data_IF_323556616955
#
_entry.id   IF_323556616955
#
_cell.length_a   1.000
_cell.length_b   1.000
_cell.length_c   1.000
_cell.angle_alpha   90.00
_cell.angle_beta   90.00
_cell.angle_gamma   90.00
#
_symmetry.space_group_name_H-M   'P 1'
#
loop_
_entity.id
_entity.type
_entity.pdbx_description
1 polymer ?
#
# COMPACT_ATOMS: atom_id res chain seq x y z
N UNK A 1 -3.71 -25.02 18.73
CA UNK A 1 -2.62 -24.12 19.16
C UNK A 1 -1.80 -22.87 18.27
N UNK A 2 -1.82 -23.11 17.39
CA UNK A 2 -1.31 -22.39 16.02
C UNK A 2 -2.06 -21.39 15.95
N UNK A 3 -3.46 -21.53 15.53
CA UNK A 3 -4.47 -20.79 15.16
C UNK A 3 -4.56 -19.38 16.35
N UNK A 4 -4.67 -19.55 17.03
CA UNK A 4 -4.90 -18.81 18.58
C UNK A 4 -3.42 -17.95 17.93
N UNK A 5 -2.45 -18.13 18.35
CA UNK A 5 -1.24 -16.89 17.80
C UNK A 5 -1.04 -16.15 16.88
N UNK A 6 -1.53 -16.92 15.10
CA UNK A 6 -2.13 -16.52 13.84
C UNK A 6 -3.03 -15.24 14.22
N UNK A 7 -4.30 -15.62 15.07
CA UNK A 7 -5.47 -13.97 15.11
C UNK A 7 -4.66 -13.51 16.41
N UNK A 8 -3.77 -13.60 17.39
CA UNK A 8 -3.78 -12.46 17.89
C UNK A 8 -2.35 -11.65 17.09
N UNK A 9 -1.19 -12.22 16.22
CA UNK A 9 -0.73 -11.69 16.00
C UNK A 9 -1.67 -10.75 14.47
N UNK A 10 -2.14 -11.13 13.59
CA UNK A 10 -3.24 -10.34 12.65
C UNK A 10 -3.92 -8.87 13.31
N UNK A 11 -4.39 -9.45 14.88
CA UNK A 11 -4.67 -8.33 15.86
C UNK A 11 -4.24 -7.06 16.26
N UNK A 12 -3.25 -7.83 16.25
CA UNK A 12 -2.00 -6.48 16.80
C UNK A 12 -1.40 -6.07 15.24
N UNK A 13 -1.27 -6.62 14.18
CA UNK A 13 -1.24 -5.30 13.16
C UNK A 13 -2.35 -4.69 12.53
N UNK A 14 -3.03 -4.90 13.14
CA UNK A 14 -4.52 -4.53 12.37
C UNK A 14 -4.42 -2.64 13.53
N UNK A 15 -4.26 -3.13 15.20
CA UNK A 15 -4.06 -2.33 15.68
C UNK A 15 -2.56 -0.86 15.30
N UNK A 16 -1.63 -1.89 15.08
CA UNK A 16 -0.65 -0.66 14.75
C UNK A 16 -1.01 -0.24 13.42
N UNK A 17 -1.73 -0.73 12.52
CA UNK A 17 -2.25 0.34 11.37
C UNK A 17 -3.29 0.93 11.85
N UNK A 18 -4.56 0.82 13.19
CA UNK A 18 -5.34 1.91 13.33
C UNK A 18 -4.70 3.18 14.38
N UNK A 19 -3.59 2.61 14.97
CA UNK A 19 -3.35 3.75 16.16
C UNK A 19 -2.00 4.77 15.09
N UNK A 20 -1.87 4.21 14.06
CA UNK A 20 -0.38 5.22 13.09
C UNK A 20 0.63 4.92 14.05
N UNK A 21 0.85 4.04 14.56
CA UNK A 21 2.25 4.14 16.07
C UNK A 21 3.44 4.06 15.03
N UNK A 22 4.10 5.44 14.94
CA UNK A 22 5.84 4.98 13.86
C UNK A 22 5.32 4.95 12.45
N UNK A 23 4.33 5.49 12.13
CA UNK A 23 4.14 5.49 10.70
C UNK A 23 5.14 6.44 9.89
N UNK A 24 5.43 5.49 8.46
CA UNK A 24 6.29 6.54 7.67
C UNK A 24 6.42 6.23 6.04
N UNK A 25 4.78 6.03 6.09
CA UNK A 25 4.48 5.98 4.68
C UNK A 25 2.81 7.14 4.94
N UNK A 26 2.93 7.51 3.95
CA UNK A 26 1.31 8.51 3.55
C UNK A 26 0.77 8.24 2.10
N UNK A 27 -0.06 7.53 2.24
CA UNK A 27 -0.71 7.32 0.45
C UNK A 27 -1.88 8.26 0.03
N UNK A 28 -1.72 9.08 -0.56
CA UNK A 28 -2.77 10.05 -1.07
C UNK A 28 -3.88 8.77 -2.27
N UNK A 29 -4.73 8.67 -1.73
CA UNK A 29 -5.70 7.07 -3.25
C UNK A 29 -6.74 8.36 -3.59
N UNK A 30 -7.47 7.91 -4.67
CA UNK A 30 -8.37 8.63 -5.08
C UNK A 30 -8.44 9.80 -5.93
N UNK A 31 -8.77 10.51 -6.59
CA UNK A 31 -8.85 11.61 -7.83
C UNK A 31 -10.05 12.59 -7.20
N UNK A 32 -9.66 13.85 -7.32
CA UNK A 32 -9.94 15.41 -6.86
C UNK A 32 -10.85 15.40 -5.12
N UNK A 33 -11.77 15.53 -5.64
CA UNK A 33 -12.91 15.46 -3.97
C UNK A 33 -12.89 14.14 -3.56
N UNK A 34 -12.22 12.81 -3.67
CA UNK A 34 -12.48 12.13 -3.13
C UNK A 34 -10.78 11.37 -2.94
N UNK A 35 -10.36 12.16 -2.68
CA UNK A 35 -8.75 11.71 -2.22
C UNK A 35 -9.06 11.21 -0.88
N UNK A 36 -8.66 10.10 -0.73
CA UNK A 36 -7.98 9.54 0.88
C UNK A 36 -6.76 9.82 1.31
N UNK A 37 -6.28 10.01 2.48
CA UNK A 37 -4.94 10.23 2.91
C UNK A 37 -5.00 8.61 3.73
N UNK A 38 -3.69 7.84 3.88
CA UNK A 38 -3.75 6.60 4.71
C UNK A 38 -2.59 6.29 5.36
N UNK A 39 -2.21 6.43 6.25
CA UNK A 39 -0.81 5.63 6.91
C UNK A 39 -0.22 4.59 6.93
N UNK A 40 1.02 4.65 6.97
CA UNK A 40 1.44 2.85 6.59
C UNK A 40 2.72 2.94 6.55
N UNK A 41 3.39 1.49 7.08
CA UNK A 41 4.47 1.31 7.60
C UNK A 41 5.66 0.88 6.39
N UNK A 42 6.34 1.22 6.10
CA UNK A 42 7.34 1.42 4.89
C UNK A 42 8.26 -0.17 5.28
N UNK A 43 8.24 -0.42 6.67
CA UNK A 43 8.91 -2.55 6.65
C UNK A 43 7.94 -3.14 6.09
N UNK A 44 6.79 -2.93 6.54
CA UNK A 44 5.52 -4.17 6.72
C UNK A 44 5.46 -4.59 5.27
N UNK A 45 5.42 -2.93 4.06
CA UNK A 45 4.55 -2.77 3.42
C UNK A 45 6.05 -3.56 2.11
N UNK A 46 7.24 -3.12 2.24
CA UNK A 46 8.19 -3.54 1.87
C UNK A 46 8.50 -5.17 2.09
N UNK A 47 8.53 -5.99 2.80
CA UNK A 47 8.32 -7.36 3.62
C UNK A 47 7.27 -8.29 2.81
N UNK A 48 5.90 -7.66 2.82
CA UNK A 48 4.82 -8.02 1.89
C UNK A 48 4.97 -7.35 0.23
N UNK A 49 5.42 -6.89 0.12
CA UNK A 49 5.46 -6.59 -1.38
C UNK A 49 6.85 -6.04 -2.39
N UNK A 50 7.69 -7.03 -3.19
CA UNK A 50 8.39 -6.32 -4.38
C UNK A 50 8.54 -4.89 -4.69
N UNK A 51 7.47 -4.77 -5.11
CA UNK A 51 6.93 -3.18 -5.25
C UNK A 51 7.94 -1.99 -4.38
N UNK A 52 6.83 -2.13 -3.30
CA UNK A 52 6.95 -1.23 -2.21
C UNK A 52 8.57 -1.51 -1.43
N UNK A 53 9.30 -2.95 -1.81
CA UNK A 53 10.57 -3.08 -1.15
C UNK A 53 11.36 -2.31 -1.76
N UNK A 54 11.23 -1.84 -3.58
CA UNK A 54 11.77 -1.65 -4.54
C UNK A 54 11.60 0.06 -4.17
N UNK A 55 10.54 -0.04 -4.29
CA UNK A 55 10.07 1.57 -3.51
C UNK A 55 11.16 2.56 -3.05
N UNK A 56 10.91 1.61 -1.29
CA UNK A 56 11.12 2.95 -0.31
C UNK A 56 12.92 2.27 -0.77
N UNK A 57 13.53 1.33 -0.67
CA UNK A 57 15.06 1.35 -0.94
C UNK A 57 15.85 2.16 -2.40
N UNK A 58 15.31 2.37 -3.36
CA UNK A 58 15.69 2.97 -4.70
C UNK A 58 15.21 4.24 -4.53
N UNK A 59 14.57 5.19 -3.43
CA UNK A 59 14.26 5.99 -3.22
C UNK A 59 12.99 6.77 -4.25
N UNK A 60 12.41 6.00 -4.93
CA UNK A 60 11.62 6.61 -6.25
C UNK A 60 10.66 6.71 -5.71
N UNK A 61 9.99 7.42 -3.99
CA UNK A 61 9.08 7.70 -3.67
C UNK A 61 9.55 8.88 -3.18
N UNK A 62 8.75 9.85 -3.22
CA UNK A 62 8.49 11.67 -3.01
C UNK A 62 8.96 10.82 -1.15
N UNK A 63 10.09 11.88 -0.65
CA UNK A 63 10.59 12.00 0.84
C UNK A 63 10.04 13.33 0.94
N UNK A 64 8.62 13.39 2.20
CA UNK A 64 9.03 14.73 2.97
C UNK A 64 8.67 14.54 4.55
N UNK A 65 9.67 15.25 5.29
CA UNK A 65 9.96 15.64 6.61
C UNK A 65 10.13 13.96 7.01
N UNK A 66 11.26 13.12 6.44
CA UNK A 66 11.10 11.76 6.62
C UNK A 66 10.10 10.81 6.07
N UNK A 67 9.04 11.35 5.84
CA UNK A 67 7.99 10.29 5.38
C UNK A 67 8.17 10.19 3.82
N UNK A 68 7.94 8.39 3.57
CA UNK A 68 7.49 8.06 2.25
C UNK A 68 5.71 8.98 1.04
N UNK A 69 5.83 9.16 0.27
CA UNK A 69 4.49 10.01 0.03
C UNK A 69 4.32 9.24 -1.59
N UNK A 70 2.95 8.44 -1.40
CA UNK A 70 3.08 7.56 -2.49
C UNK A 70 1.30 8.64 -3.19
N UNK A 71 1.20 8.66 -4.29
CA UNK A 71 0.41 9.43 -4.91
C UNK A 71 -0.24 8.43 -6.06
N UNK A 72 -1.70 8.34 -5.39
CA UNK A 72 -2.19 6.89 -6.51
C UNK A 72 -3.44 7.43 -6.90
N UNK A 73 -3.70 8.09 -7.32
CA UNK A 73 -5.36 9.05 -8.21
C UNK A 73 -5.81 7.40 -8.56
N UNK A 74 -5.48 7.05 -9.31
CA UNK A 74 -6.29 5.19 -9.93
C UNK A 74 -6.67 4.85 -9.02
N UNK A 75 -6.65 4.58 -7.97
CA UNK A 75 -6.73 3.18 -6.96
C UNK A 75 -7.80 3.97 -5.65
N UNK A 76 -8.85 3.42 -6.09
CA UNK A 76 -10.17 3.59 -5.16
C UNK A 76 -9.99 3.71 -3.86
N UNK A 77 -9.91 4.52 -3.25
CA UNK A 77 -9.66 4.93 -1.64
C UNK A 77 -10.80 3.68 -1.01
N UNK A 78 -11.73 2.85 -1.20
CA UNK A 78 -12.13 1.73 -0.69
C UNK A 78 -11.26 0.98 -0.89
N UNK A 79 -10.46 0.56 -1.81
CA UNK A 79 -9.44 -0.54 -1.52
C UNK A 79 -8.50 -0.49 -0.38
N UNK A 80 -8.47 0.75 -0.05
CA UNK A 80 -7.72 0.74 1.00
C UNK A 80 -8.22 0.94 2.57
N UNK A 81 -9.26 1.10 2.70
CA UNK A 81 -9.81 0.47 3.87
C UNK A 81 -9.73 -1.78 3.88
N UNK A 82 -9.30 -2.05 2.89
CA UNK A 82 -8.75 -3.33 3.05
C UNK A 82 -7.42 -3.84 3.40
N UNK A 83 -6.70 -2.39 3.41
CA UNK A 83 -4.87 -2.20 4.37
C UNK A 83 -4.98 -3.39 5.65
N UNK A 84 -5.94 -2.55 6.91
CA UNK A 84 -5.66 -3.80 7.74
C UNK A 84 -5.76 -5.11 7.49
N UNK A 85 -6.34 -5.63 6.93
CA UNK A 85 -6.52 -7.12 6.28
C UNK A 85 -5.34 -7.43 5.67
N UNK A 86 -4.42 -6.43 4.45
CA UNK A 86 -3.81 -6.72 3.69
C UNK A 86 -2.31 -6.92 4.68
N UNK A 87 -2.31 -5.97 5.58
CA UNK A 87 -1.02 -6.65 6.86
C UNK A 87 -1.47 -7.97 6.90
N UNK A 88 -2.47 -8.47 7.28
CA UNK A 88 -2.66 -10.36 7.76
C UNK A 88 -3.10 -10.88 6.77
N UNK A 89 -3.82 -10.29 5.19
CA UNK A 89 -4.09 -11.72 4.07
C UNK A 89 -3.35 -11.20 2.98
N UNK A 90 -2.22 -10.37 2.46
CA UNK A 90 -1.65 -10.27 1.69
C UNK A 90 -1.24 -11.62 0.96
N UNK A 91 -1.21 -12.80 1.09
CA UNK A 91 -0.89 -14.01 0.14
C UNK A 91 -1.87 -14.17 -0.76
N UNK A 92 -3.42 -13.54 -0.49
CA UNK A 92 -4.45 -13.20 -1.84
C UNK A 92 -3.87 -12.25 -2.57
N UNK A 93 -3.20 -11.41 -2.43
CA UNK A 93 -3.23 -10.44 -3.34
C UNK A 93 -1.78 -11.58 -4.63
N UNK A 94 -1.25 -12.06 -3.92
CA UNK A 94 -0.25 -12.87 -4.91
C UNK A 94 -0.41 -13.29 -6.15
N UNK A 95 -2.26 -13.73 -6.20
CA UNK A 95 -2.61 -14.77 -7.13
C UNK A 95 -3.81 -13.74 -8.05
N UNK A 96 -4.23 -12.64 -7.67
CA UNK A 96 -5.52 -11.81 -8.35
C UNK A 96 -5.11 -10.10 -8.50
N UNK A 97 -4.68 -9.46 -10.00
CA UNK A 97 -5.10 -8.42 -10.37
C UNK A 97 -3.97 -7.14 -10.21
N UNK A 98 -3.24 -7.21 -9.84
CA UNK A 98 -1.78 -6.10 -10.27
C UNK A 98 -1.34 -5.65 -11.76
N UNK A 99 -1.60 -7.39 -11.99
CA UNK A 99 -0.91 -7.91 -13.71
C UNK A 99 -2.26 -7.49 -14.44
N UNK A 100 -3.13 -7.20 -14.18
CA UNK A 100 -4.30 -6.87 -15.10
C UNK A 100 -4.28 -4.73 -15.01
N UNK A 101 -3.74 -4.33 -13.74
CA UNK A 101 -3.77 -3.17 -13.63
C UNK A 101 -2.51 -2.26 -14.43
N UNK A 102 -1.13 -3.14 -14.30
CA UNK A 102 0.00 -3.19 -15.17
C UNK A 102 -0.66 -3.00 -16.83
N UNK A 103 -1.17 -4.26 -17.06
CA UNK A 103 -1.95 -3.99 -18.59
C UNK A 103 -2.23 -3.28 -18.93
N UNK A 104 -3.37 -2.49 -18.46
CA UNK A 104 -4.19 -0.92 -18.65
C UNK A 104 -3.07 0.45 -18.41
N UNK A 105 -2.21 0.18 -17.64
CA UNK A 105 -1.01 0.79 -17.73
C UNK A 105 0.06 1.06 -18.86
N UNK A 106 0.06 -0.13 -19.32
CA UNK A 106 0.96 -0.26 -20.21
C UNK A 106 0.65 0.32 -21.81
N UNK A 107 -0.40 0.60 -22.16
CA UNK A 107 -1.14 1.10 -23.33
C UNK A 107 -1.22 2.92 -22.76
N UNK A 108 -1.14 3.53 -21.87
CA UNK A 108 -1.45 4.63 -21.46
C UNK A 108 0.05 5.26 -21.42
N UNK A 109 1.20 4.58 -21.41
CA UNK A 109 2.70 5.44 -21.82
C UNK A 109 2.61 5.84 -22.82
N UNK A 110 2.46 5.29 -24.05
CA UNK A 110 2.41 5.89 -25.25
C UNK A 110 1.85 7.20 -25.52
N UNK A 111 1.31 7.51 -25.27
CA UNK A 111 0.40 9.13 -25.37
C UNK A 111 0.80 10.36 -24.21
N UNK A 112 2.20 10.35 -24.02
CA UNK A 112 2.70 11.13 -23.15
C UNK A 112 4.69 10.99 -23.77
N UNK A 113 4.03 11.76 -25.13
CA UNK A 113 5.41 12.01 -25.52
C UNK A 113 5.15 13.28 -26.15
N UNK A 114 5.66 14.21 -25.71
CA UNK A 114 5.77 16.16 -26.30
C UNK A 114 6.77 16.48 -25.37
#
# INVERSE_FOLDING_TARGET
>A
MSSKFWAELSNDYEKLFETEIGYDVIIYAGEEQYVKEIHAHSNILSIRSQYFRSAFSNEWAEKKDGKFILKKPNISPQLFNIIPVSYTHLDVYKRQDWRNALYKFGHIQNNYKY
#
